data_IF_988376364508
#
_entry.id   IF_988376364508
#
_cell.length_a   1.000
_cell.length_b   1.000
_cell.length_c   1.000
_cell.angle_alpha   90.00
_cell.angle_beta   90.00
_cell.angle_gamma   90.00
#
_symmetry.space_group_name_H-M   'P 1'
#
loop_
_entity.id
_entity.type
_entity.pdbx_description
1 polymer ?
#
# COMPACT_ATOMS: atom_id res chain seq x y z
N UNK A 1 19.41 34.92 -64.27
CA UNK A 1 18.09 35.32 -64.41
C UNK A 1 17.95 36.00 -63.48
N UNK A 2 17.89 37.60 -63.55
CA UNK A 2 17.81 38.73 -62.22
C UNK A 2 16.26 38.28 -61.97
N UNK A 3 15.80 37.71 -61.01
CA UNK A 3 14.42 37.81 -60.29
C UNK A 3 13.73 39.24 -59.98
N UNK A 4 12.83 39.14 -60.99
CA UNK A 4 12.16 40.41 -60.73
C UNK A 4 11.82 40.74 -59.09
N UNK A 5 11.45 41.30 -58.14
CA UNK A 5 11.54 41.68 -57.44
C UNK A 5 9.69 42.04 -57.80
N UNK A 6 8.71 42.02 -56.58
CA UNK A 6 7.57 42.62 -56.93
C UNK A 6 7.54 43.44 -56.16
N UNK A 7 7.57 44.54 -57.34
CA UNK A 7 7.86 46.11 -57.03
C UNK A 7 6.43 46.54 -56.95
N UNK A 8 6.17 47.23 -55.71
CA UNK A 8 4.89 48.26 -55.54
C UNK A 8 4.55 49.14 -56.60
N UNK A 9 3.40 49.12 -56.60
CA UNK A 9 2.95 50.62 -57.71
C UNK A 9 3.72 52.03 -57.21
N UNK A 10 3.38 51.84 -56.15
CA UNK A 10 4.29 53.40 -55.45
C UNK A 10 5.97 53.46 -55.59
N UNK A 11 6.57 52.18 -55.52
CA UNK A 11 7.60 52.24 -55.79
C UNK A 11 8.54 52.29 -56.99
N UNK A 12 7.93 51.94 -57.98
CA UNK A 12 7.32 52.43 -59.26
C UNK A 12 7.68 54.15 -59.74
N UNK A 13 6.59 54.22 -58.85
CA UNK A 13 6.52 55.57 -59.58
C UNK A 13 7.54 56.44 -58.45
N UNK A 14 7.96 56.47 -57.77
CA UNK A 14 8.75 56.78 -57.25
C UNK A 14 10.45 56.76 -57.63
N UNK A 15 10.68 55.45 -58.02
CA UNK A 15 11.92 54.97 -58.60
C UNK A 15 12.00 56.15 -60.25
N UNK A 16 10.63 56.06 -60.95
CA UNK A 16 10.94 56.90 -62.34
C UNK A 16 10.66 58.49 -61.90
N UNK A 17 9.56 58.73 -60.97
CA UNK A 17 10.00 60.45 -59.83
C UNK A 17 11.76 60.43 -59.91
N UNK A 18 12.33 60.50 -59.36
CA UNK A 18 13.38 60.27 -58.48
C UNK A 18 13.53 60.77 -57.34
N UNK A 19 12.34 60.38 -56.35
CA UNK A 19 11.94 60.76 -54.98
C UNK A 19 12.60 59.71 -54.05
N UNK A 20 13.68 58.93 -54.39
CA UNK A 20 14.63 58.15 -53.33
C UNK A 20 14.05 58.75 -51.98
N UNK A 21 14.03 59.79 -51.77
CA UNK A 21 13.58 60.22 -50.12
C UNK A 21 12.68 59.93 -49.67
N UNK A 22 11.63 60.06 -50.40
CA UNK A 22 10.12 59.55 -50.00
C UNK A 22 9.86 57.54 -49.76
N UNK A 23 10.59 57.49 -50.84
CA UNK A 23 10.50 56.05 -50.61
C UNK A 23 10.96 55.31 -49.58
N UNK A 24 12.20 56.04 -49.22
CA UNK A 24 12.63 55.85 -48.06
C UNK A 24 11.96 56.02 -46.75
N UNK A 25 11.34 57.03 -46.82
CA UNK A 25 10.43 57.60 -45.71
C UNK A 25 9.22 56.48 -44.85
N UNK A 26 8.58 56.15 -46.57
CA UNK A 26 7.72 54.81 -46.60
C UNK A 26 8.37 53.95 -46.13
N UNK A 27 9.11 53.15 -46.55
CA UNK A 27 9.72 52.12 -46.09
C UNK A 27 9.88 51.94 -44.73
N UNK A 28 10.41 53.23 -44.16
CA UNK A 28 11.12 53.55 -42.76
C UNK A 28 9.39 53.15 -42.26
N UNK A 29 8.01 53.97 -42.06
CA UNK A 29 6.90 53.87 -41.80
C UNK A 29 6.41 52.11 -41.70
N UNK A 30 6.94 51.49 -43.07
CA UNK A 30 6.07 50.20 -42.94
C UNK A 30 7.05 49.50 -41.76
N UNK A 31 8.23 49.25 -41.70
CA UNK A 31 9.28 48.55 -40.97
C UNK A 31 8.92 48.96 -39.49
N UNK A 32 8.73 50.46 -38.66
CA UNK A 32 7.85 51.08 -37.57
C UNK A 32 7.03 49.60 -37.59
N UNK A 33 5.59 50.53 -37.96
CA UNK A 33 4.59 49.34 -38.12
C UNK A 33 4.70 47.83 -38.09
N UNK A 34 5.69 47.61 -38.49
CA UNK A 34 5.93 45.43 -37.87
C UNK A 34 6.80 45.94 -36.55
N UNK A 35 8.14 46.21 -36.55
CA UNK A 35 8.49 46.94 -35.09
C UNK A 35 7.60 46.69 -34.00
N UNK A 36 6.24 47.66 -34.25
CA UNK A 36 5.12 47.85 -33.21
C UNK A 36 4.28 46.71 -33.32
N UNK A 37 3.44 45.98 -34.20
CA UNK A 37 3.34 44.69 -33.89
C UNK A 37 3.67 43.78 -33.73
N UNK A 38 5.50 43.51 -33.92
CA UNK A 38 6.25 42.68 -33.05
C UNK A 38 6.30 42.85 -31.77
N UNK A 39 6.70 44.27 -31.28
CA UNK A 39 6.84 44.13 -29.98
C UNK A 39 5.45 43.93 -29.09
N UNK A 40 4.16 44.42 -29.59
CA UNK A 40 3.38 43.95 -28.87
C UNK A 40 2.62 42.23 -29.00
N UNK A 41 3.27 41.79 -30.21
CA UNK A 41 2.99 40.03 -30.25
C UNK A 41 3.77 39.65 -28.90
N UNK A 42 5.28 39.84 -28.86
CA UNK A 42 6.40 39.37 -27.43
C UNK A 42 6.03 40.13 -26.47
N UNK A 43 5.00 41.05 -25.98
CA UNK A 43 4.40 41.73 -24.94
C UNK A 43 3.43 40.56 -24.41
N UNK A 44 2.83 39.93 -25.58
CA UNK A 44 1.68 39.10 -25.32
C UNK A 44 1.83 37.72 -24.69
N UNK A 45 3.08 37.30 -25.53
CA UNK A 45 3.61 36.26 -25.65
C UNK A 45 4.49 36.01 -23.97
N UNK A 46 5.29 37.22 -23.46
CA UNK A 46 5.73 37.14 -22.34
C UNK A 46 4.74 37.10 -21.10
N UNK A 47 3.96 38.06 -21.30
CA UNK A 47 2.60 37.90 -20.11
C UNK A 47 1.82 36.28 -20.01
N UNK A 48 1.91 35.77 -21.35
CA UNK A 48 1.19 34.07 -21.09
C UNK A 48 2.68 33.44 -20.68
N UNK A 49 3.80 33.54 -20.61
CA UNK A 49 4.90 32.74 -20.13
C UNK A 49 4.54 32.90 -18.75
N UNK A 50 4.63 34.16 -18.17
CA UNK A 50 4.77 34.80 -16.84
C UNK A 50 3.40 34.11 -15.77
N UNK A 51 2.26 34.02 -16.64
CA UNK A 51 0.85 33.00 -16.28
C UNK A 51 1.01 31.67 -15.94
N UNK A 52 1.81 31.05 -17.17
CA UNK A 52 2.11 29.75 -17.26
C UNK A 52 3.16 29.12 -16.11
N UNK A 53 3.88 30.21 -15.84
CA UNK A 53 5.10 29.82 -14.69
C UNK A 53 4.45 29.55 -13.12
N UNK A 54 3.66 30.86 -12.98
CA UNK A 54 3.04 31.10 -12.11
C UNK A 54 1.94 29.87 -11.60
N UNK A 55 1.31 29.76 -12.71
CA UNK A 55 0.06 27.97 -12.86
C UNK A 55 1.22 27.18 -12.13
N UNK A 56 2.40 26.82 -12.83
CA UNK A 56 3.27 25.64 -12.72
C UNK A 56 3.58 26.05 -11.60
N UNK A 57 4.07 26.74 -10.88
CA UNK A 57 4.69 26.72 -9.85
C UNK A 57 3.31 26.81 -8.73
N UNK A 58 1.79 27.02 -8.80
CA UNK A 58 0.47 26.23 -8.08
C UNK A 58 0.65 25.05 -8.19
N UNK A 59 0.78 24.30 -9.32
CA UNK A 59 0.81 23.05 -8.90
C UNK A 59 1.60 22.20 -8.43
N UNK A 60 3.04 22.74 -8.48
CA UNK A 60 4.07 22.39 -7.09
C UNK A 60 3.83 22.00 -6.20
N UNK A 61 3.55 23.84 -5.66
CA UNK A 61 3.01 23.68 -4.33
C UNK A 61 1.95 22.25 -3.88
N UNK A 62 0.70 22.28 -4.54
CA UNK A 62 -0.71 21.16 -4.42
C UNK A 62 0.21 19.75 -4.23
N UNK A 63 1.25 19.67 -5.21
CA UNK A 63 1.73 18.41 -5.40
C UNK A 63 2.30 18.23 -3.60
N UNK A 64 2.94 19.35 -3.65
CA UNK A 64 3.78 19.04 -2.21
C UNK A 64 3.34 18.45 -1.10
N UNK A 65 2.04 19.47 -0.80
CA UNK A 65 0.58 19.49 0.04
C UNK A 65 0.31 17.94 0.32
N UNK A 66 -0.35 17.41 -1.29
CA UNK A 66 -0.75 16.57 -1.13
C UNK A 66 0.05 15.44 -0.83
N UNK A 67 1.21 15.16 -0.88
CA UNK A 67 2.46 14.40 -0.86
C UNK A 67 2.79 14.49 0.81
N UNK A 68 3.37 15.77 1.42
CA UNK A 68 3.35 15.80 2.47
C UNK A 68 1.89 15.26 3.58
N UNK A 69 0.97 15.03 2.92
CA UNK A 69 -0.40 14.42 3.33
C UNK A 69 -0.51 12.96 3.46
N UNK A 70 -0.26 12.41 1.72
CA UNK A 70 -0.04 11.21 1.94
C UNK A 70 0.75 10.46 2.38
N UNK A 71 1.89 10.53 2.56
CA UNK A 71 3.14 9.81 2.64
C UNK A 71 3.20 9.53 4.23
N UNK A 72 2.74 10.54 5.23
CA UNK A 72 2.51 9.94 6.55
C UNK A 72 1.31 8.71 6.96
N UNK A 73 0.67 8.50 6.04
CA UNK A 73 -0.91 8.37 5.88
C UNK A 73 -0.38 6.41 5.38
N UNK A 74 0.39 6.42 4.37
CA UNK A 74 1.23 5.26 3.73
C UNK A 74 2.14 4.37 5.27
N UNK A 75 2.89 5.68 5.56
CA UNK A 75 3.55 4.93 6.94
C UNK A 75 2.63 4.56 8.13
N UNK A 76 1.88 5.17 8.18
CA UNK A 76 0.60 4.74 9.05
C UNK A 76 -0.06 3.22 9.09
N UNK A 77 -0.64 3.02 7.70
CA UNK A 77 -0.96 1.97 7.20
C UNK A 77 -0.07 0.91 7.19
N UNK A 78 1.12 1.62 7.39
CA UNK A 78 2.34 -0.01 7.14
C UNK A 78 2.43 -0.30 8.22
N UNK A 79 2.73 0.47 9.53
CA UNK A 79 2.56 0.62 11.15
C UNK A 79 1.25 -0.82 11.48
N UNK A 80 0.40 -0.26 11.10
CA UNK A 80 -1.33 -0.88 11.03
C UNK A 80 -0.96 -2.38 10.74
N UNK A 81 -0.39 -2.80 10.01
CA UNK A 81 -0.24 -4.24 8.89
C UNK A 81 0.90 -4.75 9.47
N UNK A 82 2.07 -4.52 9.85
CA UNK A 82 2.84 -5.08 11.05
C UNK A 82 2.29 -5.25 12.52
N UNK A 83 1.01 -4.66 13.26
CA UNK A 83 0.79 -4.50 14.35
C UNK A 83 -0.55 -5.73 14.41
N UNK A 84 -1.28 -5.96 13.28
CA UNK A 84 -2.26 -7.09 12.59
C UNK A 84 -1.36 -8.58 12.61
N UNK A 85 -0.24 -8.43 12.07
CA UNK A 85 -0.03 -9.37 11.79
C UNK A 85 1.04 -9.88 13.25
N UNK A 86 1.68 -9.35 13.71
CA UNK A 86 1.77 -9.54 15.28
C UNK A 86 0.75 -10.09 16.35
N UNK A 87 -0.41 -9.27 16.28
CA UNK A 87 -1.69 -9.76 16.92
C UNK A 87 -2.06 -11.39 16.35
N UNK A 88 -2.42 -11.35 15.05
CA UNK A 88 -2.34 -12.70 14.72
C UNK A 88 -1.66 -13.90 14.95
N UNK A 89 -0.23 -13.68 14.72
CA UNK A 89 0.60 -14.38 15.67
C UNK A 89 0.89 -14.73 16.82
N UNK A 90 0.24 -14.14 17.50
CA UNK A 90 0.01 -13.70 19.42
C UNK A 90 -1.39 -14.82 19.49
N UNK A 91 -2.27 -14.72 18.55
CA UNK A 91 -3.34 -15.09 18.88
C UNK A 91 -3.43 -16.69 18.10
N UNK A 92 -2.39 -16.60 17.32
CA UNK A 92 -2.09 -18.44 16.84
C UNK A 92 -1.33 -19.34 18.00
N UNK A 93 -0.28 -18.41 18.36
CA UNK A 93 -0.11 -19.20 19.77
C UNK A 93 -0.97 -19.19 21.15
N UNK A 94 -1.39 -18.15 21.36
CA UNK A 94 -2.55 -18.66 22.72
C UNK A 94 -3.30 -19.72 22.23
N UNK A 95 -3.82 -19.84 20.82
CA UNK A 95 -4.87 -20.64 20.68
C UNK A 95 -3.49 -22.39 20.97
N UNK A 96 -2.41 -22.39 20.45
CA UNK A 96 -2.06 -23.31 20.43
C UNK A 96 -1.77 -24.06 21.65
N UNK A 97 -1.31 -22.92 22.95
CA UNK A 97 -1.34 -23.07 24.06
C UNK A 97 -2.50 -23.68 24.62
N UNK A 98 -3.51 -22.66 24.53
CA UNK A 98 -5.04 -23.48 24.99
C UNK A 98 -5.49 -24.92 24.43
N UNK A 99 -5.17 -25.37 23.37
CA UNK A 99 -5.19 -26.85 22.91
C UNK A 99 -4.30 -27.64 23.49
N UNK A 100 -2.72 -27.05 23.77
CA UNK A 100 -2.08 -27.99 24.58
C UNK A 100 -2.61 -28.24 26.13
N UNK A 101 -2.82 -27.04 26.97
CA UNK A 101 -3.55 -27.04 28.44
C UNK A 101 -4.99 -28.00 28.04
N UNK A 102 -5.68 -27.63 27.28
CA UNK A 102 -7.12 -29.02 27.47
C UNK A 102 -6.24 -30.27 26.90
N UNK A 103 -5.93 -30.39 26.34
CA UNK A 103 -4.87 -31.92 25.76
C UNK A 103 -4.76 -32.38 27.40
N UNK A 104 -3.61 -31.67 27.74
CA UNK A 104 -2.90 -32.25 28.71
C UNK A 104 -4.03 -32.38 30.42
N UNK A 105 -4.96 -31.80 30.29
CA UNK A 105 -5.97 -31.62 31.26
C UNK A 105 -6.97 -32.69 31.28
N UNK A 106 -7.20 -33.49 29.76
CA UNK A 106 -8.47 -33.98 29.63
C UNK A 106 -7.24 -35.61 29.79
N UNK A 107 -5.71 -35.63 29.53
CA UNK A 107 -4.98 -36.68 29.88
C UNK A 107 -4.91 -36.60 31.07
N UNK A 108 -4.61 -36.19 32.00
CA UNK A 108 -4.76 -35.64 33.81
C UNK A 108 -5.34 -36.63 33.99
N UNK A 109 -6.89 -36.04 33.57
CA UNK A 109 -8.03 -36.21 34.40
C UNK A 109 -8.63 -37.72 34.26
N UNK A 110 -8.22 -38.21 33.09
CA UNK A 110 -8.36 -40.00 32.41
C UNK A 110 -7.61 -40.75 33.33
N UNK A 111 -6.29 -40.81 33.31
CA UNK A 111 -5.52 -41.19 34.52
C UNK A 111 -5.35 -40.77 35.73
N UNK A 112 -5.98 -39.65 36.24
CA UNK A 112 -6.56 -39.78 37.70
C UNK A 112 -7.93 -40.73 37.91
N UNK A 113 -8.45 -40.83 37.33
CA UNK A 113 -9.96 -41.57 37.25
C UNK A 113 -9.59 -42.71 37.24
N UNK A 114 -8.69 -43.59 35.96
CA UNK A 114 -8.39 -44.68 36.29
C UNK A 114 -7.71 -45.16 37.91
N UNK A 115 -6.81 -44.48 38.13
CA UNK A 115 -6.18 -44.36 39.28
C UNK A 115 -6.78 -44.75 40.11
N UNK A 116 -7.80 -44.00 40.48
CA UNK A 116 -9.03 -44.00 41.34
C UNK A 116 -9.46 -45.38 41.17
N UNK A 117 -10.46 -45.92 40.33
CA UNK A 117 -10.81 -47.36 39.56
C UNK A 117 -9.64 -48.34 40.43
N UNK A 118 -8.40 -47.76 40.01
CA UNK A 118 -7.71 -48.93 40.39
C UNK A 118 -7.52 -49.16 42.13
N UNK A 119 -7.29 -48.09 42.54
CA UNK A 119 -7.35 -47.84 43.61
C UNK A 119 -8.72 -48.36 44.59
N UNK A 120 -9.79 -48.21 44.54
CA UNK A 120 -11.10 -48.52 45.14
C UNK A 120 -11.36 -50.03 44.82
N UNK A 121 -10.70 -50.84 43.59
CA UNK A 121 -10.60 -52.10 43.44
C UNK A 121 -9.28 -52.76 44.06
N UNK A 122 -8.60 -52.05 44.90
CA UNK A 122 -7.40 -52.50 45.31
C UNK A 122 -7.50 -52.67 46.91
N UNK A 123 -8.53 -51.57 47.53
CA UNK A 123 -8.81 -51.54 48.53
C UNK A 123 -9.77 -52.42 49.12
N UNK A 124 -11.11 -52.81 48.16
CA UNK A 124 -12.37 -53.70 47.84
C UNK A 124 -11.66 -55.34 48.08
N UNK A 125 -10.37 -55.31 47.01
CA UNK A 125 -9.78 -56.46 47.52
C UNK A 125 -8.61 -56.75 48.63
N UNK A 126 -8.14 -55.97 49.19
CA UNK A 126 -7.41 -56.39 50.45
C UNK A 126 -8.81 -56.38 51.34
N UNK A 127 -9.98 -55.72 51.38
CA UNK A 127 -10.98 -55.81 52.51
C UNK A 127 -11.66 -57.37 52.30
N UNK A 128 -11.82 -57.18 50.85
CA UNK A 128 -12.56 -59.01 50.99
C UNK A 128 -11.56 -59.97 51.67
N UNK A 129 -10.00 -59.65 51.28
CA UNK A 129 -9.32 -60.84 51.34
C UNK A 129 -8.69 -61.11 52.79
N UNK A 130 -8.87 -60.31 53.66
CA UNK A 130 -8.98 -59.90 55.32
C UNK A 130 -10.13 -60.07 55.50
N UNK A 131 -11.15 -60.11 55.03
CA UNK A 131 -12.89 -60.87 55.56
C UNK A 131 -12.39 -62.11 55.43
N UNK A 132 -11.88 -62.44 54.51
CA UNK A 132 -12.11 -64.09 53.67
C UNK A 132 -10.91 -65.09 54.80
N UNK A 133 -9.88 -64.51 54.92
CA UNK A 133 -8.35 -64.92 55.84
C UNK A 133 -7.27 -65.16 54.45
N UNK A 134 -7.52 -65.41 53.12
CA UNK A 134 -7.10 -65.40 52.17
C UNK A 134 -7.08 -64.39 50.83
N UNK A 135 -6.04 -64.34 50.06
CA UNK A 135 -6.22 -63.72 48.73
C UNK A 135 -6.44 -64.40 47.60
N UNK A 136 -7.69 -63.86 46.70
CA UNK A 136 -8.17 -64.46 45.44
C UNK A 136 -7.23 -63.64 44.49
N UNK A 137 -6.72 -63.76 44.17
CA UNK A 137 -5.92 -63.20 42.70
C UNK A 137 -6.51 -63.52 41.32
N UNK A 138 -6.31 -62.97 40.41
CA UNK A 138 -6.52 -62.88 38.90
C UNK A 138 -6.49 -64.73 38.66
N UNK A 139 -5.51 -65.27 39.17
CA UNK A 139 -4.86 -66.47 38.89
C UNK A 139 -5.75 -67.64 40.15
N UNK A 140 -6.54 -67.25 40.99
CA UNK A 140 -7.58 -68.13 41.59
C UNK A 140 -7.98 -68.76 41.19
N UNK A 141 -9.04 -68.22 40.12
CA UNK A 141 -10.03 -68.78 39.78
C UNK A 141 -9.79 -69.76 38.69
N UNK A 142 -10.26 -71.13 38.59
CA UNK A 142 -9.80 -72.11 37.38
C UNK A 142 -11.11 -71.94 36.34
N UNK A 143 -10.36 -71.54 35.17
CA UNK A 143 -10.97 -71.17 34.27
C UNK A 143 -11.35 -73.15 33.60
N UNK A 144 -12.83 -72.67 33.94
CA UNK A 144 -13.58 -73.51 33.62
C UNK A 144 -13.64 -73.42 31.77
N UNK A 145 -12.95 -74.41 31.23
CA UNK A 145 -13.18 -74.51 29.77
C UNK A 145 -14.65 -74.83 29.10
N UNK A 146 -15.07 -74.28 28.60
CA UNK A 146 -16.93 -74.46 28.14
C UNK A 146 -16.70 -75.89 27.19
N UNK A 147 -17.78 -76.75 28.24
CA UNK A 147 -18.13 -78.08 27.45
C UNK A 147 -18.41 -77.84 25.96
N UNK A 148 -18.06 -78.43 24.97
CA UNK A 148 -17.98 -79.06 24.09
C UNK A 148 -19.30 -79.88 23.34
#
# INVERSE_FOLDING_TARGET
MSGSSRVTLMERQALEKGDVSMLATLRIGELDKLVAAMRQKQAITQAAMEHYESEIGHIDREIANIMARYTPMCKRLEARRQERSDLQRHLDIATKEFGDVLSATKKRLRASSHEHVQNIRQEASMELSGARGYSLGRNSTVYQKPRA
#
